data_IF_882624130263
#
_entry.id   IF_882624130263
#
_cell.length_a   1.000
_cell.length_b   1.000
_cell.length_c   1.000
_cell.angle_alpha   90.00
_cell.angle_beta   90.00
_cell.angle_gamma   90.00
#
_symmetry.space_group_name_H-M   'P 1'
#
loop_
_entity.id
_entity.type
_entity.pdbx_description
1 polymer ?
#
# COMPACT_ATOMS: atom_id res chain seq x y z
N UNK A 1 12.30 -1.52 -15.67
CA UNK A 1 10.96 -1.55 -15.33
C UNK A 1 10.71 -0.44 -13.99
N UNK A 2 11.08 1.15 -14.17
CA UNK A 2 11.48 1.82 -13.66
C UNK A 2 10.83 2.65 -12.85
N UNK A 3 9.54 2.83 -13.37
CA UNK A 3 8.55 4.46 -13.06
C UNK A 3 7.22 4.23 -12.33
N UNK A 4 7.07 2.70 -12.11
CA UNK A 4 5.52 2.30 -11.91
C UNK A 4 5.20 3.01 -10.49
N UNK A 5 6.19 2.83 -9.57
CA UNK A 5 5.91 3.29 -8.25
C UNK A 5 5.50 4.91 -7.73
N UNK A 6 6.64 6.08 -8.74
CA UNK A 6 6.47 6.87 -9.05
C UNK A 6 4.85 7.75 -10.00
N UNK A 7 5.24 6.93 -10.96
CA UNK A 7 3.44 7.31 -11.32
C UNK A 7 1.93 6.73 -10.72
N UNK A 8 2.25 5.77 -9.67
CA UNK A 8 0.93 5.16 -8.98
C UNK A 8 0.96 6.38 -7.76
N UNK A 9 2.00 6.80 -7.50
CA UNK A 9 2.37 7.92 -6.23
C UNK A 9 2.04 9.11 -7.00
N UNK A 10 2.23 9.74 -8.15
CA UNK A 10 1.66 11.11 -8.38
C UNK A 10 -0.05 10.79 -8.88
N UNK A 11 -0.34 9.57 -9.19
CA UNK A 11 -1.72 9.55 -9.80
C UNK A 11 -2.62 9.72 -8.41
N UNK A 12 -1.84 8.85 -7.03
CA UNK A 12 -2.80 8.99 -5.97
C UNK A 12 -2.66 10.45 -5.68
N UNK A 13 -1.76 11.39 -5.72
CA UNK A 13 -1.70 12.50 -4.99
C UNK A 13 -2.25 13.36 -5.61
N UNK A 14 -2.73 13.32 -6.86
CA UNK A 14 -3.49 14.20 -7.87
C UNK A 14 -4.95 13.85 -8.17
N UNK A 15 -5.06 12.56 -7.63
CA UNK A 15 -6.66 12.37 -7.23
C UNK A 15 -7.66 13.43 -6.55
N UNK A 16 -8.47 14.65 -6.55
CA UNK A 16 -8.88 15.00 -6.00
C UNK A 16 -9.61 14.85 -4.91
N UNK A 17 -9.61 14.54 -3.36
CA UNK A 17 -10.42 14.12 -2.60
C UNK A 17 -11.66 15.43 -2.79
N UNK A 18 -12.81 14.45 -3.43
CA UNK A 18 -14.19 15.52 -3.55
C UNK A 18 -14.97 15.81 -2.25
N UNK A 19 -14.43 14.66 -1.19
CA UNK A 19 -15.42 14.84 0.18
C UNK A 19 -14.35 14.86 1.20
N UNK A 20 -13.98 15.49 2.43
CA UNK A 20 -13.33 15.87 3.67
C UNK A 20 -13.77 14.31 4.41
N UNK A 21 -14.28 13.27 3.99
CA UNK A 21 -14.32 12.25 4.86
C UNK A 21 -14.12 11.12 3.50
N UNK A 22 -13.75 11.51 2.33
CA UNK A 22 -13.60 10.28 1.27
C UNK A 22 -12.19 9.69 1.61
N UNK A 23 -11.20 8.57 1.75
CA UNK A 23 -10.61 8.02 1.34
C UNK A 23 -10.50 8.06 -0.47
N UNK A 24 -9.70 8.56 -0.67
CA UNK A 24 -8.62 8.03 -2.58
C UNK A 24 -7.83 6.53 -2.52
N UNK A 25 -8.58 6.08 -2.56
CA UNK A 25 -8.19 4.54 -2.28
C UNK A 25 -7.53 4.00 -3.98
N UNK A 26 -6.14 3.79 -3.97
CA UNK A 26 -5.41 2.74 -4.89
C UNK A 26 -5.29 1.25 -4.56
N UNK A 27 -5.84 0.26 -5.46
CA UNK A 27 -5.48 -0.64 -4.99
C UNK A 27 -4.59 -1.41 -6.18
N UNK A 28 -2.90 -1.58 -5.84
CA UNK A 28 -2.45 -2.31 -6.75
C UNK A 28 -2.49 -4.22 -5.87
N UNK A 29 -2.20 -4.66 -7.17
CA UNK A 29 -1.69 -6.28 -7.58
C UNK A 29 -0.22 -6.36 -7.19
N UNK A 30 0.78 -6.89 -6.36
CA UNK A 30 1.55 -7.54 -6.33
C UNK A 30 2.01 -8.66 -6.26
N UNK A 31 2.39 -9.34 -6.86
CA UNK A 31 2.32 -10.97 -7.51
C UNK A 31 3.84 -11.55 -7.86
N UNK A 32 4.20 -12.44 -6.97
CA UNK A 32 5.59 -13.49 -7.68
C UNK A 32 4.99 -14.97 -7.36
N UNK A 33 4.99 -15.34 -8.76
CA UNK A 33 5.45 -17.34 -8.48
C UNK A 33 4.50 -17.94 -7.75
N UNK A 34 2.74 -17.80 -7.98
CA UNK A 34 1.85 -18.21 -7.22
C UNK A 34 1.54 -17.74 -6.12
N UNK A 35 1.96 -15.97 -5.45
CA UNK A 35 1.78 -15.92 -4.29
C UNK A 35 1.45 -14.37 -4.73
N UNK A 36 0.02 -13.77 -4.76
CA UNK A 36 -0.37 -12.59 -4.51
C UNK A 36 -0.49 -11.61 -3.48
N UNK A 37 -0.07 -10.46 -3.38
CA UNK A 37 -0.53 -9.79 -2.18
C UNK A 37 -1.33 -8.40 -2.61
N UNK A 38 -2.30 -8.18 -1.98
CA UNK A 38 -3.00 -6.75 -2.73
C UNK A 38 -2.52 -5.68 -1.55
N UNK A 39 -2.14 -4.49 -2.61
CA UNK A 39 -1.72 -3.47 -1.18
C UNK A 39 -3.08 -2.48 -1.74
N UNK A 40 -3.21 -1.35 -0.34
CA UNK A 40 -4.27 -0.35 -0.67
C UNK A 40 -3.35 0.85 -0.43
N UNK A 41 -3.38 1.57 -1.20
CA UNK A 41 -3.02 2.80 -0.52
C UNK A 41 -3.94 3.90 -0.60
N UNK A 42 -4.53 4.54 0.09
CA UNK A 42 -4.91 5.29 0.84
C UNK A 42 -4.76 6.43 0.99
N UNK A 43 -5.20 7.74 0.45
CA UNK A 43 -4.94 9.25 0.52
C UNK A 43 -6.03 9.79 1.73
N UNK A 44 -5.69 9.98 3.00
CA UNK A 44 -6.49 10.52 4.06
C UNK A 44 -6.08 11.94 4.53
N UNK A 45 -6.37 13.25 3.64
CA UNK A 45 -5.68 14.94 4.06
C UNK A 45 -4.39 14.77 3.50
N UNK A 46 -3.76 15.12 4.46
CA UNK A 46 -1.90 14.68 4.14
C UNK A 46 -1.10 14.11 4.39
N UNK A 47 -1.56 12.23 4.37
CA UNK A 47 -1.55 11.04 4.17
C UNK A 47 -1.79 10.59 3.21
N UNK A 48 -0.53 9.26 2.91
CA UNK A 48 -0.73 8.38 2.19
C UNK A 48 -0.79 7.45 2.74
N UNK A 49 -1.73 6.14 3.44
CA UNK A 49 -1.68 5.01 4.07
C UNK A 49 -1.49 4.15 3.43
N UNK A 50 -0.34 3.05 3.11
CA UNK A 50 -0.41 2.17 2.46
C UNK A 50 -0.78 0.61 3.65
N UNK A 51 -1.57 0.08 3.13
CA UNK A 51 -1.90 -1.32 3.98
C UNK A 51 -2.00 -2.45 2.56
N UNK A 52 -1.40 -3.76 3.55
CA UNK A 52 -1.70 -4.90 2.88
C UNK A 52 -2.67 -5.46 3.10
N UNK A 53 -3.72 -5.90 2.14
CA UNK A 53 -4.96 -6.51 1.50
C UNK A 53 -4.57 -7.56 1.74
N UNK A 54 -3.85 -8.30 2.38
CA UNK A 54 -4.04 -9.99 2.28
C UNK A 54 -5.54 -10.27 2.61
N UNK A 55 -6.25 -10.83 1.78
CA UNK A 55 -7.58 -11.80 1.64
C UNK A 55 -7.39 -13.15 2.19
N UNK A 56 -6.38 -13.49 2.03
CA UNK A 56 -6.03 -14.98 2.76
C UNK A 56 -4.78 -15.37 3.71
N UNK A 57 -5.22 -15.72 4.37
CA UNK A 57 -4.30 -16.22 5.61
C UNK A 57 -3.06 -16.65 5.34
N UNK A 58 -2.47 -17.53 4.51
CA UNK A 58 -2.04 -18.65 4.28
C UNK A 58 -0.63 -17.59 3.62
N UNK A 59 -0.85 -16.44 3.33
CA UNK A 59 0.14 -15.67 2.51
C UNK A 59 0.88 -14.26 3.09
N UNK A 60 0.10 -14.19 4.73
CA UNK A 60 0.72 -13.56 5.62
C UNK A 60 2.06 -13.94 6.23
N UNK A 61 3.30 -13.42 6.89
CA UNK A 61 4.00 -13.98 7.27
C UNK A 61 3.55 -14.44 8.60
N UNK A 62 3.95 -15.16 9.34
CA UNK A 62 3.42 -15.56 10.46
C UNK A 62 3.99 -14.93 11.92
N UNK A 63 5.53 -13.78 11.58
CA UNK A 63 5.28 -13.17 12.92
C UNK A 63 4.80 -11.87 12.74
N UNK A 64 3.79 -11.48 11.37
CA UNK A 64 3.19 -10.35 11.40
C UNK A 64 1.93 -10.03 12.38
N UNK A 65 1.95 -9.00 13.46
CA UNK A 65 1.11 -9.00 14.48
C UNK A 65 0.14 -8.35 13.72
N UNK A 66 -1.61 -9.04 13.57
CA UNK A 66 -2.42 -8.67 12.99
C UNK A 66 -3.66 -9.38 13.50
N UNK A 67 -4.75 -8.26 13.57
CA UNK A 67 -6.21 -9.19 13.99
C UNK A 67 -6.78 -10.33 13.17
N UNK A 68 -6.68 -11.21 13.45
CA UNK A 68 -7.64 -12.38 12.93
C UNK A 68 -8.93 -12.49 13.10
N UNK A 69 -9.74 -12.29 12.09
CA UNK A 69 -11.25 -12.54 12.47
C UNK A 69 -11.29 -13.83 11.28
N UNK A 70 -11.05 -15.29 11.37
CA UNK A 70 -11.43 -16.07 10.97
C UNK A 70 -10.84 -16.63 9.69
N UNK A 71 -11.57 -16.91 8.49
CA UNK A 71 -10.51 -17.22 7.14
C UNK A 71 -9.65 -15.86 7.01
N UNK A 72 -10.39 -15.02 7.04
CA UNK A 72 -9.71 -13.36 6.52
C UNK A 72 -9.18 -12.63 7.48
N UNK A 73 -8.16 -12.20 6.43
CA UNK A 73 -7.38 -11.64 7.43
C UNK A 73 -7.49 -9.61 7.25
N UNK A 74 -7.60 -8.80 8.22
CA UNK A 74 -8.15 -7.77 7.98
C UNK A 74 -6.72 -7.13 7.55
N UNK A 75 -7.31 -5.82 6.32
CA UNK A 75 -6.13 -5.33 5.78
C UNK A 75 -5.52 -4.48 7.08
N UNK A 76 -3.82 -4.40 6.85
CA UNK A 76 -3.42 -3.89 8.22
C UNK A 76 -2.01 -3.04 7.36
N UNK A 77 -1.87 -1.88 8.00
CA UNK A 77 -1.02 -0.70 7.75
C UNK A 77 0.72 -1.22 7.92
N UNK A 78 1.47 -1.25 6.76
CA UNK A 78 2.46 -1.23 6.79
C UNK A 78 3.43 -0.23 6.88
N UNK A 79 2.81 1.06 5.92
CA UNK A 79 3.40 2.15 5.84
C UNK A 79 2.66 3.68 6.14
N UNK A 80 2.87 5.02 6.64
CA UNK A 80 1.99 6.14 6.49
C UNK A 80 2.56 7.08 6.32
N UNK A 81 2.97 7.90 5.35
CA UNK A 81 4.14 9.25 4.37
C UNK A 81 2.80 10.37 4.68
N UNK A 82 3.78 11.10 4.78
CA UNK A 82 2.86 12.80 4.34
C UNK A 82 3.59 12.95 3.20
N UNK A 83 2.30 13.20 2.52
CA UNK A 83 2.10 13.54 0.99
C UNK A 83 2.83 14.65 0.64
N UNK A 84 2.80 15.68 1.50
CA UNK A 84 2.95 16.87 1.21
C UNK A 84 4.67 17.38 1.47
N UNK A 85 5.84 16.06 1.80
CA UNK A 85 6.61 16.05 2.88
C UNK A 85 8.08 16.37 1.87
N UNK A 86 9.43 16.86 1.96
CA UNK A 86 10.07 16.97 1.72
C UNK A 86 10.79 15.61 0.73
N UNK A 87 10.32 14.52 1.80
CA UNK A 87 10.45 12.93 1.55
C UNK A 87 9.78 12.21 0.87
N UNK A 88 9.15 12.81 0.08
CA UNK A 88 8.12 12.33 -0.82
C UNK A 88 9.18 11.08 -2.09
N UNK A 89 10.24 11.60 -2.43
CA UNK A 89 10.82 10.82 -3.37
C UNK A 89 11.27 9.84 -1.89
N UNK A 90 11.72 9.69 -1.34
CA UNK A 90 12.18 8.73 -0.26
C UNK A 90 11.07 7.86 0.17
N UNK A 91 9.98 8.01 0.02
CA UNK A 91 8.38 7.38 0.22
C UNK A 91 8.41 6.65 -1.16
N UNK A 92 8.50 6.88 -2.18
CA UNK A 92 8.68 6.44 -3.70
C UNK A 92 9.47 4.95 -3.71
N UNK A 93 11.01 6.08 -3.00
CA UNK A 93 11.72 4.12 -3.08
C UNK A 93 11.65 3.12 -2.14
N UNK A 94 10.92 3.91 -1.04
CA UNK A 94 10.87 2.47 -0.08
C UNK A 94 9.17 2.04 -0.80
N UNK A 95 8.71 2.55 -1.18
CA UNK A 95 7.39 1.58 -2.16
C UNK A 95 8.00 0.52 -3.18
N UNK A 96 8.68 1.05 -3.81
CA UNK A 96 10.07 0.60 -4.79
C UNK A 96 10.50 -0.65 -4.07
N UNK A 97 11.05 -0.47 -2.84
CA UNK A 97 11.74 -1.58 -2.40
C UNK A 97 10.94 -2.71 -1.80
N UNK A 98 9.99 -1.63 -1.12
CA UNK A 98 8.91 -2.89 -0.52
C UNK A 98 8.27 -3.80 -1.44
N UNK A 99 8.09 -3.03 -2.56
CA UNK A 99 7.28 -4.10 -3.25
C UNK A 99 8.12 -5.32 -4.02
N UNK A 100 9.44 -5.12 -4.41
CA UNK A 100 10.57 -5.84 -5.15
C UNK A 100 10.66 -7.26 -3.82
N UNK A 101 10.69 -6.40 -2.46
CA UNK A 101 11.05 -7.62 -1.38
C UNK A 101 9.65 -8.79 -1.28
N UNK A 102 8.19 -8.54 -1.80
CA UNK A 102 7.41 -8.83 -1.98
C UNK A 102 7.44 -10.01 -3.26
N UNK A 103 8.59 -10.01 -4.58
CA UNK A 103 8.78 -10.67 -5.33
C UNK A 103 10.07 -11.46 -4.96
N UNK A 104 10.32 -11.68 -4.25
CA UNK A 104 11.34 -12.97 -3.83
C UNK A 104 11.34 -13.40 -2.34
#
# INVERSE_FOLDING_TARGET
MDDWSCNVMNRLMNLKSTLSNSCNEMSLVVGHEGHCIYLSLCKKFDFILVRVDNRWMDTVPLNTPHPKNGALIQPYLVAYFKSNGLDIDKNKEWLKEYIKNQQY
#
